data_IF_264156364088
#
_entry.id   IF_264156364088
#
_cell.length_a   1.000
_cell.length_b   1.000
_cell.length_c   1.000
_cell.angle_alpha   90.00
_cell.angle_beta   90.00
_cell.angle_gamma   90.00
#
_symmetry.space_group_name_H-M   'P 1'
#
loop_
_entity.id
_entity.type
_entity.pdbx_description
1 polymer ?
#
# COMPACT_ATOMS: atom_id res chain seq x y z
N UNK A 1 -30.00 11.25 6.75
CA UNK A 1 -28.80 12.09 7.33
C UNK A 1 -28.21 11.04 8.36
N UNK A 2 -29.01 9.90 8.70
CA UNK A 2 -28.59 9.13 9.74
C UNK A 2 -27.46 8.10 9.61
N UNK A 3 -27.47 7.75 8.37
CA UNK A 3 -26.83 6.66 8.06
C UNK A 3 -25.41 7.01 7.72
N UNK A 4 -24.51 7.37 8.51
CA UNK A 4 -23.04 7.68 8.69
C UNK A 4 -21.96 7.09 9.46
N UNK A 5 -20.91 7.22 9.00
CA UNK A 5 -19.74 6.28 9.86
C UNK A 5 -18.89 7.27 10.36
N UNK A 6 -18.30 7.53 11.55
CA UNK A 6 -17.53 8.15 12.08
C UNK A 6 -16.05 7.71 12.90
N UNK A 7 -15.27 6.96 11.93
CA UNK A 7 -14.21 6.76 12.61
C UNK A 7 -13.60 8.36 13.15
N UNK A 8 -12.17 8.52 13.78
CA UNK A 8 -11.02 9.08 14.20
C UNK A 8 -10.81 10.07 13.46
N UNK A 9 -10.55 11.37 12.99
CA UNK A 9 -9.76 12.03 12.06
C UNK A 9 -8.23 11.02 12.11
N UNK A 10 -7.99 10.91 12.36
CA UNK A 10 -6.74 10.57 12.94
C UNK A 10 -6.57 8.82 11.51
N UNK A 11 -7.79 8.05 12.50
CA UNK A 11 -7.48 6.45 11.44
C UNK A 11 -8.03 7.03 10.20
N UNK A 12 -9.08 7.84 9.54
CA UNK A 12 -9.13 8.29 8.25
C UNK A 12 -8.10 8.55 7.80
N UNK A 13 -7.32 10.04 8.10
CA UNK A 13 -6.18 10.27 7.19
C UNK A 13 -5.11 9.27 7.56
N UNK A 14 -4.76 8.61 7.88
CA UNK A 14 -4.32 7.02 7.97
C UNK A 14 -4.64 5.97 6.79
N UNK A 15 -5.98 5.65 6.67
CA UNK A 15 -6.27 4.55 5.58
C UNK A 15 -6.43 5.55 4.55
N UNK A 16 -6.06 6.80 4.11
CA UNK A 16 -6.00 7.22 3.03
C UNK A 16 -4.54 7.75 2.71
N UNK A 17 -4.34 7.99 3.49
CA UNK A 17 -2.26 8.60 3.69
C UNK A 17 -1.78 7.04 3.08
N UNK A 18 -1.78 5.83 3.75
CA UNK A 18 -1.45 4.79 3.76
C UNK A 18 -1.89 4.01 2.35
N UNK A 19 -2.86 4.20 1.44
CA UNK A 19 -3.79 3.73 0.08
C UNK A 19 -3.31 4.43 -1.03
N UNK A 20 -3.96 5.69 -1.03
CA UNK A 20 -3.75 6.58 -1.88
C UNK A 20 -2.75 6.88 -2.67
N UNK A 21 -1.45 6.49 -2.75
CA UNK A 21 -0.43 6.49 -3.56
C UNK A 21 -0.29 5.27 -4.88
N UNK A 22 -1.01 4.17 -4.80
CA UNK A 22 -1.26 2.89 -5.23
C UNK A 22 -2.58 3.14 -6.19
N UNK A 23 -3.51 4.31 -6.17
CA UNK A 23 -4.43 4.46 -7.20
C UNK A 23 -4.01 4.26 -8.44
N UNK A 24 -4.50 4.18 -9.55
CA UNK A 24 -4.10 3.84 -11.33
C UNK A 24 -4.36 5.20 -11.37
N UNK A 25 -3.22 5.36 -12.28
CA UNK A 25 -3.56 7.07 -13.13
C UNK A 25 -4.17 6.48 -14.38
N UNK A 26 -4.52 5.06 -15.23
CA UNK A 26 -5.15 5.02 -16.31
C UNK A 26 -6.54 5.12 -16.05
N UNK A 27 -6.90 6.32 -16.79
CA UNK A 27 -8.52 6.53 -17.11
C UNK A 27 -8.90 5.49 -18.02
N UNK A 28 -8.94 4.51 -18.64
CA UNK A 28 -9.39 3.80 -18.86
C UNK A 28 -10.24 2.65 -18.45
N UNK A 29 -9.73 2.95 -17.13
CA UNK A 29 -10.64 2.11 -15.95
C UNK A 29 -10.51 2.94 -14.74
N UNK A 30 -11.69 3.87 -14.62
CA UNK A 30 -12.05 4.90 -13.70
C UNK A 30 -12.40 4.41 -12.50
N UNK A 31 -12.85 3.49 -12.35
CA UNK A 31 -12.82 2.71 -10.91
C UNK A 31 -11.85 2.43 -9.96
N UNK A 32 -10.44 2.09 -11.07
CA UNK A 32 -8.60 1.77 -9.76
C UNK A 32 -8.54 3.34 -9.77
N UNK A 33 -8.50 4.16 -10.42
CA UNK A 33 -8.32 5.74 -10.28
C UNK A 33 -8.54 5.97 -8.59
N UNK A 34 -9.49 6.13 -8.13
CA UNK A 34 -10.14 5.78 -6.48
C UNK A 34 -9.69 4.74 -5.82
N UNK A 35 -9.69 4.87 -4.66
CA UNK A 35 -10.10 4.06 -3.14
C UNK A 35 -11.53 3.02 -3.09
N UNK A 36 -10.98 1.62 -2.97
CA UNK A 36 -12.34 1.12 -2.23
C UNK A 36 -12.45 0.58 -0.68
N UNK A 37 -13.62 1.97 -0.48
CA UNK A 37 -13.95 1.35 1.06
C UNK A 37 -14.87 0.05 1.50
N UNK A 38 -14.63 -0.44 2.38
CA UNK A 38 -15.02 -1.81 2.87
C UNK A 38 -15.31 -1.63 4.28
N UNK A 39 -16.64 -1.16 4.55
CA UNK A 39 -17.05 -0.88 5.99
C UNK A 39 -18.06 -1.66 6.60
N UNK A 40 -17.59 -2.74 7.60
CA UNK A 40 -18.43 -3.70 8.57
C UNK A 40 -18.55 -3.13 10.02
N UNK A 41 -19.34 -4.01 10.47
CA UNK A 41 -19.59 -3.52 12.00
C UNK A 41 -18.64 -3.01 12.77
N UNK A 42 -16.90 -3.76 12.82
CA UNK A 42 -16.42 -4.06 13.09
C UNK A 42 -15.12 -3.24 12.84
N UNK A 43 -15.01 -2.74 11.66
CA UNK A 43 -13.66 -2.48 10.51
C UNK A 43 -13.72 -1.72 9.51
N UNK A 44 -12.74 -0.66 8.98
CA UNK A 44 -12.98 -0.11 7.63
C UNK A 44 -11.93 -0.50 7.13
N UNK A 45 -12.03 -1.24 5.58
CA UNK A 45 -10.12 -1.48 5.15
C UNK A 45 -10.77 -0.40 3.86
N UNK A 46 -9.86 -0.11 3.42
CA UNK A 46 -9.45 0.66 2.39
C UNK A 46 -8.57 -0.09 1.28
N UNK A 47 -8.61 -0.17 -0.01
CA UNK A 47 -7.45 -0.19 -0.75
C UNK A 47 -7.52 0.44 -2.46
N UNK A 48 -6.49 0.11 -2.69
CA UNK A 48 -6.17 0.73 -3.97
C UNK A 48 -5.15 0.05 -4.70
N UNK A 49 -4.99 0.07 -5.98
CA UNK A 49 -4.98 -1.27 -6.52
C UNK A 49 -4.29 -0.04 -8.22
N UNK A 50 -3.35 -0.45 -9.11
CA UNK A 50 -3.00 -0.08 -10.70
C UNK A 50 -2.34 -0.67 -11.45
N UNK A 51 -2.99 -2.08 -10.59
CA UNK A 51 -2.16 -3.27 -11.89
C UNK A 51 -0.77 -3.69 -11.28
N UNK A 52 0.08 -3.00 -11.22
CA UNK A 52 1.67 -3.42 -10.69
C UNK A 52 1.43 -3.50 -8.83
N UNK A 53 0.97 -3.25 -8.46
CA UNK A 53 1.23 -2.42 -6.96
C UNK A 53 -0.83 -2.54 -5.90
N UNK A 54 -0.43 -3.13 -5.05
CA UNK A 54 -2.00 -3.04 -3.94
C UNK A 54 -1.38 -2.21 -2.54
N UNK A 55 -2.32 -1.29 -2.39
CA UNK A 55 -2.08 -0.84 -1.06
C UNK A 55 -3.11 -0.96 -0.38
N UNK A 56 -3.33 -1.99 0.94
CA UNK A 56 -4.35 -2.11 1.76
C UNK A 56 -3.87 -1.38 3.79
N UNK A 57 -5.09 -0.73 4.24
CA UNK A 57 -4.96 -0.65 5.76
C UNK A 57 -6.38 -0.61 6.00
N UNK A 58 -6.26 -0.92 7.07
CA UNK A 58 -7.58 -1.35 7.85
C UNK A 58 -7.52 -0.91 9.27
N UNK A 59 -8.62 -0.30 9.85
CA UNK A 59 -8.74 0.43 10.94
C UNK A 59 -10.12 -0.52 11.57
N UNK A 60 -10.04 -0.98 12.86
CA UNK A 60 -11.16 -1.43 13.57
C UNK A 60 -11.27 -0.40 15.24
N UNK A 61 -12.60 -0.50 14.70
CA UNK A 61 -13.45 0.27 15.53
C UNK A 61 -13.51 -0.66 17.18
N UNK A 62 -13.67 0.48 17.98
CA UNK A 62 -14.07 -0.09 19.45
C UNK A 62 -15.08 -0.46 19.87
N UNK A 63 -16.18 0.03 19.45
CA UNK A 63 -17.55 -0.39 19.47
C UNK A 63 -18.00 -0.41 17.90
N UNK A 64 -19.59 -1.20 17.56
CA UNK A 64 -19.69 -1.64 16.47
C UNK A 64 -19.94 -0.14 15.88
N UNK A 65 -19.69 -0.04 14.55
CA UNK A 65 -20.24 0.66 13.82
C UNK A 65 -21.38 1.11 13.18
N UNK A 66 -22.08 0.23 13.50
CA UNK A 66 -24.17 0.16 13.42
C UNK A 66 -24.04 -0.19 11.36
N UNK A 67 -22.90 0.02 11.24
CA UNK A 67 -23.42 0.08 9.30
C UNK A 67 -22.25 -0.69 8.20
N UNK A 68 -22.92 -1.25 7.93
CA UNK A 68 -22.14 -2.14 6.35
C UNK A 68 -22.29 -1.24 4.88
N UNK A 69 -21.31 -0.88 4.39
CA UNK A 69 -21.11 -0.32 3.02
C UNK A 69 -19.52 -0.84 2.19
N UNK A 70 -19.70 -0.53 1.06
CA UNK A 70 -19.03 -0.88 0.23
C UNK A 70 -18.74 0.34 -0.97
N UNK A 71 -17.98 1.03 -1.39
CA UNK A 71 -18.07 2.35 -2.34
C UNK A 71 -16.44 2.38 -2.71
N UNK A 72 -16.73 2.85 -3.64
CA UNK A 72 -15.46 3.36 -4.31
C UNK A 72 -14.94 5.16 -4.59
N UNK A 73 -14.14 5.54 -3.54
CA UNK A 73 -14.25 7.13 -3.68
C UNK A 73 -13.19 7.54 -4.26
N UNK A 74 -13.43 8.68 -5.40
CA UNK A 74 -12.20 9.37 -6.21
C UNK A 74 -11.03 9.64 -5.56
N UNK A 75 -9.42 9.16 -6.22
CA UNK A 75 -8.20 9.42 -5.42
C UNK A 75 -8.20 11.10 -5.41
N UNK A 76 -8.79 12.01 -6.65
CA UNK A 76 -8.77 13.82 -6.22
C UNK A 76 -9.63 14.32 -4.98
N UNK A 77 -10.39 13.63 -4.69
CA UNK A 77 -11.54 13.79 -3.54
C UNK A 77 -10.65 13.30 -2.78
N UNK A 78 -10.41 11.91 -1.93
CA UNK A 78 -9.27 12.19 -1.32
C UNK A 78 -8.25 12.53 -0.74
N UNK A 79 -7.79 13.08 -1.63
CA UNK A 79 -6.47 14.22 -1.61
C UNK A 79 -6.95 14.98 -1.19
N UNK A 80 -8.05 15.67 -1.35
CA UNK A 80 -8.58 17.30 -0.53
C UNK A 80 -9.19 16.89 0.70
N UNK A 81 -9.32 15.53 1.35
CA UNK A 81 -10.00 15.04 2.24
C UNK A 81 -8.98 14.89 3.57
N UNK A 82 -8.10 14.24 2.64
CA UNK A 82 -6.53 13.89 3.43
C UNK A 82 -6.18 15.55 4.09
N UNK A 83 -5.91 16.49 3.27
CA UNK A 83 -5.23 17.52 3.76
C UNK A 83 -6.55 18.34 4.60
N UNK A 84 -7.87 18.10 4.74
CA UNK A 84 -8.55 18.45 5.73
C UNK A 84 -8.66 17.62 7.24
N UNK A 85 -8.05 16.56 6.87
CA UNK A 85 -7.93 15.86 8.50
C UNK A 85 -6.99 16.26 9.10
N UNK A 86 -7.12 16.13 10.60
CA UNK A 86 -6.39 16.64 11.25
C UNK A 86 -5.91 15.45 12.44
N UNK A 87 -4.74 15.32 13.11
CA UNK A 87 -4.07 14.19 13.51
C UNK A 87 -4.65 14.09 14.98
N UNK A 88 -5.97 13.85 15.27
CA UNK A 88 -6.81 14.15 16.22
C UNK A 88 -8.22 12.91 16.28
N UNK A 89 -8.44 12.21 17.46
CA UNK A 89 -9.35 11.31 17.94
C UNK A 89 -10.47 12.55 17.65
N UNK A 90 -11.05 13.64 17.53
CA UNK A 90 -12.27 13.77 16.65
C UNK A 90 -12.79 13.19 15.49
N UNK A 91 -14.08 12.87 15.32
CA UNK A 91 -15.00 12.52 14.50
C UNK A 91 -14.85 13.12 13.50
N UNK A 92 -14.54 12.09 12.23
CA UNK A 92 -14.81 12.32 10.76
C UNK A 92 -15.48 11.58 10.46
N UNK A 93 -17.08 12.20 9.97
CA UNK A 93 -18.33 11.53 9.28
C UNK A 93 -18.18 11.42 8.30
N UNK A 94 -18.50 9.95 7.48
CA UNK A 94 -19.13 10.28 6.02
C UNK A 94 -20.30 9.38 5.84
N UNK A 95 -20.97 9.82 4.45
CA UNK A 95 -22.28 9.11 4.70
C UNK A 95 -22.27 8.97 3.05
N UNK A 96 -23.16 7.82 3.01
CA UNK A 96 -23.06 7.57 1.87
C UNK A 96 -24.42 7.50 1.18
N UNK A 97 -24.73 7.82 -0.35
CA UNK A 97 -25.68 8.27 -0.77
C UNK A 97 -25.91 7.43 -2.30
N UNK A 98 -26.81 7.69 -2.35
CA UNK A 98 -27.03 6.54 -4.08
C UNK A 98 -25.77 6.90 -4.81
N UNK A 99 -25.24 8.29 -5.25
CA UNK A 99 -24.28 8.23 -6.66
C UNK A 99 -23.10 9.43 -5.21
N UNK A 100 -23.28 9.32 -4.53
CA UNK A 100 -22.08 10.67 -4.16
C UNK A 100 -21.59 10.10 -2.67
N UNK A 101 -20.64 10.39 -1.87
CA UNK A 101 -20.12 10.34 -0.81
C UNK A 101 -20.04 11.46 -0.38
N UNK A 102 -20.59 11.71 0.66
CA UNK A 102 -20.14 13.49 1.73
C UNK A 102 -19.45 13.04 2.72
N UNK A 103 -18.45 13.82 2.98
CA UNK A 103 -17.62 14.20 4.17
C UNK A 103 -18.01 15.23 4.97
N UNK A 104 -18.01 14.84 6.35
CA UNK A 104 -17.98 16.17 7.65
C UNK A 104 -17.00 15.74 8.33
N UNK A 105 -15.89 17.00 8.16
CA UNK A 105 -14.78 17.08 9.38
C UNK A 105 -14.80 18.32 9.63
N UNK A 106 -15.05 18.65 11.00
CA UNK A 106 -15.77 19.76 11.61
C UNK A 106 -16.62 20.25 10.70
N UNK A 107 -16.05 21.74 10.47
CA UNK A 107 -17.21 22.40 9.98
C UNK A 107 -16.91 22.58 8.37
N UNK A 108 -15.99 21.78 8.10
CA UNK A 108 -15.88 21.44 6.68
C UNK A 108 -16.97 20.47 5.86
N UNK A 109 -17.60 20.11 5.13
CA UNK A 109 -17.98 19.47 4.55
C UNK A 109 -17.63 19.38 2.46
N UNK A 110 -17.20 18.38 2.35
CA UNK A 110 -16.92 17.79 1.00
C UNK A 110 -17.92 16.63 0.66
N UNK A 111 -18.62 16.92 -0.48
CA UNK A 111 -19.23 16.11 -1.35
C UNK A 111 -18.61 15.45 -2.79
N UNK A 112 -18.04 14.21 -3.00
CA UNK A 112 -18.01 13.95 -4.48
C UNK A 112 -18.45 12.50 -5.58
N UNK A 113 -18.73 12.59 -6.11
CA UNK A 113 -19.45 11.46 -6.84
C UNK A 113 -18.64 10.42 -6.87
N UNK A 114 -19.33 9.24 -6.20
CA UNK A 114 -18.38 8.13 -6.23
C UNK A 114 -18.21 7.09 -7.69
N UNK A 115 -17.11 6.51 -7.52
CA UNK A 115 -16.67 5.95 -9.25
C UNK A 115 -17.65 4.73 -9.09
N UNK A 116 -17.91 4.34 -10.37
CA UNK A 116 -18.94 3.18 -10.84
C UNK A 116 -18.22 2.10 -11.22
N UNK A 117 -18.26 0.93 -11.38
CA UNK A 117 -17.30 0.31 -11.88
C UNK A 117 -17.08 -1.21 -11.21
N UNK A 118 -16.64 -1.86 -11.69
CA UNK A 118 -16.27 -3.45 -11.08
C UNK A 118 -14.89 -3.37 -10.22
N UNK A 119 -14.35 -2.78 -9.12
CA UNK A 119 -13.02 -3.02 -9.01
C UNK A 119 -12.74 -4.67 -8.69
N UNK A 120 -11.12 -4.81 -8.69
CA UNK A 120 -10.55 -5.67 -8.76
C UNK A 120 -10.59 -6.34 -6.98
N UNK A 121 -11.33 -8.21 -7.43
CA UNK A 121 -11.34 -8.76 -6.14
C UNK A 121 -10.21 -8.89 -5.28
N UNK A 122 -9.61 -8.20 -4.68
CA UNK A 122 -8.29 -7.99 -3.89
C UNK A 122 -7.57 -9.16 -3.25
N UNK A 123 -9.03 -9.95 -2.84
CA UNK A 123 -8.54 -11.12 -2.01
C UNK A 123 -8.24 -12.09 -2.74
N UNK A 124 -8.50 -12.11 -3.55
CA UNK A 124 -8.00 -13.25 -5.06
C UNK A 124 -6.68 -12.92 -5.52
N UNK A 125 -5.67 -11.60 -5.44
CA UNK A 125 -4.64 -11.09 -5.79
C UNK A 125 -3.65 -11.54 -4.90
N UNK A 126 -3.91 -11.26 -3.39
CA UNK A 126 -2.84 -11.33 -2.53
C UNK A 126 -2.63 -12.80 -2.51
N UNK A 127 -1.18 -12.97 -2.37
CA UNK A 127 -1.33 -14.22 -2.21
C UNK A 127 -1.40 -14.85 -0.60
N UNK A 128 -1.58 -15.94 -0.31
CA UNK A 128 -1.99 -16.85 1.00
C UNK A 128 -0.78 -17.25 1.92
N UNK A 129 -0.25 -17.79 0.48
CA UNK A 129 0.69 -19.04 1.17
C UNK A 129 2.52 -18.31 0.43
N UNK A 130 2.98 -17.58 1.70
CA UNK A 130 4.48 -17.43 1.27
C UNK A 130 5.09 -18.20 2.26
N UNK A 131 5.93 -18.85 1.73
CA UNK A 131 6.71 -19.85 2.98
C UNK A 131 8.07 -19.13 3.11
N UNK A 132 8.85 -18.46 2.47
CA UNK A 132 9.57 -17.04 2.80
C UNK A 132 9.13 -16.03 3.79
N UNK A 133 9.43 -15.53 5.07
CA UNK A 133 9.38 -14.88 5.82
C UNK A 133 10.59 -14.32 6.39
N UNK A 134 10.52 -12.64 6.33
CA UNK A 134 11.71 -12.13 6.77
C UNK A 134 10.95 -10.73 8.05
N UNK A 135 11.89 -10.17 8.32
CA UNK A 135 11.27 -9.55 9.39
C UNK A 135 12.97 -8.65 9.49
N UNK A 136 12.49 -7.35 8.48
CA UNK A 136 13.17 -6.25 8.30
C UNK A 136 12.81 -4.67 9.07
N UNK A 137 13.83 -3.85 9.65
CA UNK A 137 13.57 -2.41 10.07
C UNK A 137 13.11 -2.10 8.66
N UNK A 138 12.50 -0.82 8.86
CA UNK A 138 11.64 -0.24 7.61
C UNK A 138 12.72 0.75 7.42
N UNK A 139 13.17 1.94 8.05
CA UNK A 139 13.76 2.43 7.63
C UNK A 139 15.07 2.49 7.60
N UNK A 140 16.01 1.02 8.02
CA UNK A 140 17.20 0.66 7.02
C UNK A 140 17.07 -0.01 6.12
N UNK A 141 15.56 -0.62 5.49
CA UNK A 141 15.67 -1.35 4.15
C UNK A 141 15.21 -0.28 3.38
N UNK A 142 14.56 0.68 3.51
CA UNK A 142 14.33 2.13 3.19
C UNK A 142 15.71 2.47 2.80
N UNK A 143 16.20 2.54 3.60
CA UNK A 143 17.47 3.76 3.49
C UNK A 143 18.54 2.62 2.02
N UNK A 144 18.25 1.39 2.63
CA UNK A 144 19.31 0.60 1.73
C UNK A 144 19.11 0.62 0.13
N UNK A 145 17.21 0.73 -0.16
CA UNK A 145 16.89 0.45 -1.29
C UNK A 145 17.04 1.99 -2.11
N UNK A 146 17.13 3.02 -1.19
CA UNK A 146 17.39 4.35 -1.88
C UNK A 146 18.72 4.54 -2.25
N UNK A 147 19.42 3.93 -1.34
CA UNK A 147 20.39 4.30 -2.00
C UNK A 147 20.91 3.56 -3.70
N UNK A 148 20.70 2.63 -3.90
CA UNK A 148 20.84 1.91 -5.13
C UNK A 148 19.79 2.23 -6.34
N UNK A 149 18.65 2.95 -5.39
CA UNK A 149 17.77 3.86 -6.50
C UNK A 149 18.30 5.06 -7.15
N UNK A 150 19.45 5.64 -6.28
CA UNK A 150 19.96 6.95 -7.27
C UNK A 150 20.41 6.98 -8.57
N UNK A 151 20.84 5.55 -8.85
CA UNK A 151 21.12 5.52 -10.79
C UNK A 151 19.84 5.63 -11.65
N UNK A 152 18.96 5.20 -10.91
CA UNK A 152 17.66 4.91 -11.81
C UNK A 152 16.91 6.03 -11.75
N UNK A 153 16.04 6.50 -13.40
CA UNK A 153 15.39 7.72 -13.32
C UNK A 153 13.87 6.94 -14.59
N UNK A 154 13.05 8.06 -14.78
CA UNK A 154 12.00 7.52 -15.43
C UNK A 154 12.88 7.47 -17.11
N UNK A 155 13.99 8.22 -17.33
CA UNK A 155 14.54 7.59 -17.92
C UNK A 155 15.41 6.38 -18.18
N UNK A 156 16.28 6.47 -17.34
CA UNK A 156 17.13 4.95 -16.77
C UNK A 156 16.19 4.11 -16.16
N UNK A 157 15.19 3.79 -16.94
CA UNK A 157 14.96 2.45 -15.99
C UNK A 157 14.85 1.17 -15.79
N UNK A 158 15.53 0.87 -14.51
CA UNK A 158 16.33 -0.71 -13.97
C UNK A 158 15.45 -1.45 -13.01
N UNK A 159 15.06 -2.28 -12.68
CA UNK A 159 14.39 -3.14 -11.80
C UNK A 159 15.85 -2.76 -10.54
N UNK A 160 15.56 -2.71 -9.35
CA UNK A 160 16.47 -2.90 -8.24
C UNK A 160 16.43 -4.60 -7.95
N UNK A 161 17.50 -5.46 -8.47
CA UNK A 161 17.64 -6.86 -8.12
C UNK A 161 17.98 -6.90 -6.43
N UNK A 162 17.18 -7.91 -6.02
CA UNK A 162 17.17 -8.07 -4.47
C UNK A 162 17.49 -9.77 -4.57
N UNK A 163 18.31 -10.04 -3.67
CA UNK A 163 18.58 -11.38 -3.16
C UNK A 163 18.94 -11.12 -1.45
N UNK A 164 18.16 -12.32 -1.34
CA UNK A 164 17.51 -12.76 -0.12
C UNK A 164 18.13 -14.04 0.64
N UNK A 165 18.94 -13.57 1.67
CA UNK A 165 19.90 -14.83 1.56
C UNK A 165 19.79 -15.69 3.29
N UNK A 166 20.65 -15.74 3.63
CA UNK A 166 20.05 -15.84 5.06
C UNK A 166 20.60 -14.85 6.75
N UNK A 167 20.00 -13.85 6.93
CA UNK A 167 19.89 -12.71 7.98
C UNK A 167 20.07 -11.47 6.90
N UNK A 168 20.38 -11.73 5.53
CA UNK A 168 20.72 -10.45 4.64
C UNK A 168 20.21 -10.41 3.44
N UNK A 169 19.92 -8.96 2.90
CA UNK A 169 19.46 -8.53 1.89
C UNK A 169 20.43 -8.02 0.99
N UNK A 170 20.56 -8.32 -0.27
CA UNK A 170 21.61 -7.50 -1.49
C UNK A 170 20.77 -6.97 -2.67
N UNK A 171 21.14 -5.77 -2.36
CA UNK A 171 20.07 -5.10 -3.61
C UNK A 171 21.57 -4.68 -5.01
N UNK A 172 20.60 -4.62 -5.32
CA UNK A 172 21.87 -4.12 -6.89
C UNK A 172 21.00 -3.42 -8.08
N UNK A 173 21.30 -2.25 -8.59
CA UNK A 173 21.05 -1.71 -9.61
C UNK A 173 22.04 -1.52 -11.29
N UNK A 174 21.83 -1.87 -12.21
CA UNK A 174 22.46 -1.59 -12.90
C UNK A 174 21.55 -0.67 -14.60
N UNK A 175 22.38 0.91 -14.37
CA UNK A 175 21.79 1.55 -15.38
C UNK A 175 23.01 1.84 -16.75
N UNK A 176 23.24 2.57 -17.85
CA UNK A 176 24.05 3.02 -18.49
C UNK A 176 25.01 4.01 -18.19
N UNK A 177 24.48 4.65 -16.60
CA UNK A 177 25.57 5.31 -16.39
C UNK A 177 26.19 4.87 -14.92
N UNK A 178 25.91 3.62 -14.85
CA UNK A 178 26.60 2.56 -13.53
C UNK A 178 25.94 1.87 -12.90
N UNK A 179 26.57 1.33 -11.93
CA UNK A 179 25.79 0.54 -10.98
C UNK A 179 26.04 0.45 -9.70
N UNK A 180 25.43 0.20 -8.75
CA UNK A 180 25.06 0.24 -7.19
C UNK A 180 24.58 -0.53 -6.78
N UNK A 181 25.28 -0.80 -5.57
CA UNK A 181 24.94 -1.95 -4.88
C UNK A 181 24.84 -1.63 -3.56
N UNK A 182 24.09 -2.16 -2.34
CA UNK A 182 23.88 -2.16 -1.10
C UNK A 182 23.55 -3.21 -0.20
N UNK A 183 23.48 -3.76 0.85
CA UNK A 183 23.63 -4.79 1.59
C UNK A 183 22.66 -4.53 3.29
N UNK A 184 21.74 -4.69 3.38
CA UNK A 184 21.04 -4.46 4.67
C UNK A 184 20.61 -5.64 5.16
N UNK A 185 20.90 -5.90 6.64
CA UNK A 185 20.31 -6.70 7.58
C UNK A 185 18.83 -6.94 7.64
N UNK A 186 18.82 -8.49 7.38
CA UNK A 186 17.39 -9.19 7.53
C UNK A 186 17.18 -10.45 9.02
N UNK A 187 15.91 -10.68 8.92
CA UNK A 187 15.78 -11.74 10.59
C UNK A 187 15.25 -13.07 9.56
N UNK A 188 15.72 -13.73 9.24
CA UNK A 188 15.58 -15.08 8.45
C UNK A 188 16.01 -15.43 7.42
N UNK A 189 15.07 -16.62 6.61
CA UNK A 189 16.14 -17.20 5.58
C UNK A 189 15.43 -17.00 4.76
N UNK A 190 15.96 -15.99 3.44
CA UNK A 190 15.78 -15.70 2.09
C UNK A 190 15.39 -17.40 1.34
N UNK A 191 16.41 -17.88 1.25
CA UNK A 191 16.57 -19.24 0.76
C UNK A 191 17.33 -18.37 -0.45
N UNK A 192 18.28 -17.66 -0.55
CA UNK A 192 19.00 -17.21 -1.55
C UNK A 192 17.91 -17.03 -2.68
N UNK A 193 16.41 -16.83 -2.69
CA UNK A 193 15.69 -15.72 -3.58
C UNK A 193 16.22 -14.76 -4.33
N UNK A 194 16.13 -14.77 -5.42
CA UNK A 194 16.52 -14.02 -5.96
C UNK A 194 15.22 -13.05 -7.04
N UNK A 195 15.09 -11.83 -6.84
CA UNK A 195 13.49 -11.13 -7.25
C UNK A 195 14.09 -9.39 -7.82
N UNK A 196 13.31 -9.27 -8.86
CA UNK A 196 13.53 -7.85 -9.21
C UNK A 196 12.31 -6.81 -8.80
N UNK A 197 12.75 -6.13 -8.45
CA UNK A 197 11.36 -4.99 -8.71
C UNK A 197 11.47 -3.39 -8.81
N UNK A 198 10.34 -3.21 -9.49
CA UNK A 198 10.27 -1.42 -9.55
C UNK A 198 11.02 -0.64 -8.13
N UNK A 199 11.84 0.34 -8.18
CA UNK A 199 12.36 0.55 -6.77
C UNK A 199 11.05 1.30 -6.05
N UNK A 200 10.67 2.35 -6.80
CA UNK A 200 9.24 3.58 -6.81
C UNK A 200 8.43 2.97 -5.92
N UNK A 201 8.19 1.32 -6.52
CA UNK A 201 7.05 0.73 -5.74
C UNK A 201 7.49 0.31 -4.75
N UNK A 202 8.34 -0.09 -4.95
CA UNK A 202 8.91 -0.79 -3.01
C UNK A 202 9.21 0.28 -1.92
N UNK A 203 9.47 1.23 -2.51
CA UNK A 203 9.88 2.62 -1.77
C UNK A 203 8.78 2.97 -1.12
N UNK A 204 7.61 3.33 -2.02
CA UNK A 204 6.14 3.62 -1.43
C UNK A 204 5.71 3.08 -0.88
N UNK A 205 5.60 1.43 -0.97
CA UNK A 205 5.47 0.77 0.20
C UNK A 205 5.76 0.82 1.65
N UNK A 206 7.20 1.06 1.54
CA UNK A 206 8.08 0.65 2.59
C UNK A 206 7.91 2.33 3.39
N UNK A 207 7.30 3.42 2.89
CA UNK A 207 6.94 4.81 3.22
C UNK A 207 5.64 4.39 4.19
N UNK A 208 4.63 3.63 3.59
CA UNK A 208 3.45 3.82 4.13
C UNK A 208 3.77 2.61 5.24
N UNK A 209 4.62 1.91 5.57
CA UNK A 209 4.45 1.18 6.88
C UNK A 209 4.42 1.89 7.98
N UNK A 210 3.31 1.79 8.56
CA UNK A 210 3.28 1.97 10.10
C UNK A 210 3.56 1.84 11.15
N UNK A 211 5.05 1.37 11.16
CA UNK A 211 5.64 0.40 12.61
C UNK A 211 7.32 0.55 11.88
N UNK A 212 8.23 0.70 12.72
CA UNK A 212 9.78 0.76 13.06
C UNK A 212 10.09 -1.32 12.01
N UNK A 213 9.40 -1.94 12.41
CA UNK A 213 9.61 -3.37 11.46
C UNK A 213 8.45 -3.90 10.42
N UNK A 214 9.24 -4.52 9.69
CA UNK A 214 7.83 -4.97 8.89
C UNK A 214 8.27 -6.72 7.84
N UNK A 215 7.01 -7.53 8.07
CA UNK A 215 7.51 -8.40 7.65
C UNK A 215 7.39 -8.97 6.15
N UNK A 216 8.75 -9.27 5.79
CA UNK A 216 8.79 -9.30 3.87
C UNK A 216 8.34 -10.63 4.05
N UNK A 217 7.11 -10.92 3.08
CA UNK A 217 6.26 -12.18 3.19
C UNK A 217 6.52 -12.55 1.22
N UNK A 218 7.53 -13.81 0.88
CA UNK A 218 7.84 -13.88 -0.48
C UNK A 218 7.57 -15.17 -0.43
N UNK A 219 7.80 -15.73 -1.91
CA UNK A 219 7.68 -17.23 -2.56
C UNK A 219 8.77 -17.36 -3.72
N UNK A 220 8.68 -16.97 -4.77
CA UNK A 220 9.77 -17.09 -5.68
C UNK A 220 9.56 -16.29 -6.59
N UNK A 221 10.73 -15.99 -7.85
CA UNK A 221 11.18 -15.14 -8.39
C UNK A 221 10.05 -14.55 -9.39
N UNK A 222 8.98 -14.79 -9.37
CA UNK A 222 7.97 -14.65 -10.22
C UNK A 222 7.13 -14.26 -9.58
N UNK A 223 6.36 -14.51 -8.13
CA UNK A 223 5.57 -14.25 -7.10
C UNK A 223 5.51 -12.73 -6.56
N UNK A 224 4.57 -12.06 -5.76
CA UNK A 224 4.74 -10.90 -5.48
C UNK A 224 5.27 -10.91 -4.02
N UNK A 225 5.98 -9.70 -3.47
CA UNK A 225 6.41 -9.86 -1.81
C UNK A 225 4.97 -9.11 -1.56
N UNK A 226 5.01 -9.41 -0.34
CA UNK A 226 4.61 -8.70 0.43
C UNK A 226 4.29 -8.27 1.90
N UNK A 227 4.11 -6.97 2.13
CA UNK A 227 4.43 -6.00 3.06
C UNK A 227 3.72 -5.90 4.33
N UNK A 228 3.81 -7.42 5.67
CA UNK A 228 2.77 -7.46 6.52
C UNK A 228 3.09 -6.96 7.72
N UNK A 229 2.36 -6.55 9.05
CA UNK A 229 2.78 -5.94 10.51
C UNK A 229 3.37 -7.53 10.78
N UNK A 230 4.44 -7.46 11.68
CA UNK A 230 5.26 -8.63 12.39
C UNK A 230 4.43 -9.08 13.25
N UNK A 231 3.17 -8.27 14.36
CA UNK A 231 2.45 -8.82 15.23
C UNK A 231 1.57 -9.63 15.13
N UNK A 232 1.58 -9.83 13.79
CA UNK A 232 0.41 -10.68 13.17
C UNK A 232 -1.20 -10.13 13.04
N UNK A 233 -1.37 -8.49 13.25
CA UNK A 233 -1.94 -8.38 13.40
C UNK A 233 -2.56 -7.88 11.53
N UNK A 234 -3.82 -7.43 11.28
CA UNK A 234 -4.40 -7.22 9.93
C UNK A 234 -4.53 -5.85 9.09
N UNK A 235 -3.54 -4.96 10.04
CA UNK A 235 -3.72 -3.37 10.30
C UNK A 235 -3.33 -3.07 8.71
N UNK A 236 -2.58 -3.82 7.88
CA UNK A 236 -2.00 -3.66 6.70
C UNK A 236 -1.38 -4.74 5.75
N UNK A 237 -1.47 -4.74 4.25
CA UNK A 237 -0.31 -5.25 3.50
C UNK A 237 -0.44 -4.52 1.92
N UNK A 238 0.71 -4.63 2.03
CA UNK A 238 1.12 -3.58 0.60
C UNK A 238 2.02 -4.88 -0.39
N UNK A 239 1.26 -4.93 -1.38
CA UNK A 239 1.86 -6.23 -2.33
C UNK A 239 2.61 -5.33 -3.76
N UNK A 240 3.78 -5.38 -3.99
CA UNK A 240 4.37 -5.06 -5.04
C UNK A 240 4.89 -6.36 -6.21
N UNK A 241 4.26 -6.24 -7.25
CA UNK A 241 4.58 -7.27 -8.36
C UNK A 241 5.84 -7.49 -8.70
N UNK A 242 6.49 -8.58 -9.01
CA UNK A 242 7.86 -8.57 -9.92
C UNK A 242 7.78 -8.06 -10.87
N UNK A 243 9.10 -7.82 -11.13
CA UNK A 243 9.85 -7.35 -12.68
C UNK A 243 10.75 -8.73 -13.28
N UNK A 244 10.25 -8.96 -14.39
CA UNK A 244 11.10 -9.82 -14.99
C UNK A 244 12.93 -9.68 -14.78
N UNK A 245 13.38 -10.68 -14.12
CA UNK A 245 15.15 -10.28 -14.50
C UNK A 245 15.50 -10.69 -16.10
N UNK A 246 16.60 -9.90 -16.56
CA UNK A 246 17.47 -10.13 -17.73
C UNK A 246 18.16 -11.29 -17.09
N UNK A 247 18.55 -12.28 -17.22
CA UNK A 247 19.67 -13.07 -17.69
C UNK A 247 20.75 -12.10 -17.74
N UNK A 248 21.78 -12.11 -17.00
CA UNK A 248 23.48 -11.82 -16.85
C UNK A 248 23.68 -12.49 -18.03
N UNK A 249 24.29 -11.61 -19.04
CA UNK A 249 24.90 -12.79 -19.84
C UNK A 249 26.29 -12.38 -19.12
#
# INVERSE_FOLDING_TARGET
YADGVSPPQRALKELISGTIFAVSENQSRPVHTGCRFEVTETDITVVAVDGYRLALRRFHFEEAAGRVMTFVAPGAALKEVEKILGDTDEEARFTLGSKHLMFQIGEATLVCRLLEGEFLDWRRVLPTENPIKLTANVEQLNASIERVSLIVSERLKSPVRCVFSDNSADFKTVTTIGAAHDVCSVAGDGKNLEIGFNCRYLLDALKAVPAQEVTLELSNGLSPIVLTPTDGSDQFAYMVLPVRLKESM
#
